data_IF_540507674907
#
_entry.id   IF_540507674907
#
_cell.length_a   1.000
_cell.length_b   1.000
_cell.length_c   1.000
_cell.angle_alpha   90.00
_cell.angle_beta   90.00
_cell.angle_gamma   90.00
#
_symmetry.space_group_name_H-M   'P 1'
#
loop_
_entity.id
_entity.type
_entity.pdbx_description
1 polymer ?
#
# COMPACT_ATOMS: atom_id res chain seq x y z
N UNK A 1 6.33 -34.80 8.63
CA UNK A 1 6.75 -33.71 8.16
C UNK A 1 5.20 -32.93 8.35
N UNK A 2 4.91 -31.89 9.30
CA UNK A 2 3.56 -31.37 9.19
C UNK A 2 3.72 -29.60 8.30
N UNK A 3 3.35 -29.70 7.61
CA UNK A 3 2.29 -28.63 6.65
C UNK A 3 2.28 -27.89 7.45
N UNK A 4 2.89 -26.77 8.03
CA UNK A 4 2.58 -25.54 8.68
C UNK A 4 2.34 -24.52 7.17
N UNK A 5 -0.01 -24.76 7.08
CA UNK A 5 0.09 -23.66 6.36
C UNK A 5 0.30 -22.33 6.52
N UNK A 6 1.14 -21.53 5.89
CA UNK A 6 1.04 -20.15 5.97
C UNK A 6 0.04 -19.59 6.56
N UNK A 7 -0.94 -19.68 7.66
CA UNK A 7 -1.67 -19.01 7.97
C UNK A 7 -1.86 -17.52 7.58
N UNK A 8 -2.66 -17.44 6.55
CA UNK A 8 -2.76 -15.83 5.80
C UNK A 8 -3.27 -15.08 7.87
N UNK A 9 -2.22 -14.52 8.08
CA UNK A 9 -2.52 -13.35 9.75
C UNK A 9 -3.73 -13.07 9.32
N UNK A 10 -5.33 -13.26 9.50
CA UNK A 10 -6.23 -12.28 10.13
C UNK A 10 -6.03 -11.41 11.38
N UNK A 11 -5.36 -10.49 10.66
CA UNK A 11 -5.11 -8.99 11.55
C UNK A 11 -5.89 -8.19 11.87
N UNK A 12 -6.22 -7.56 12.58
CA UNK A 12 -7.16 -6.37 13.33
C UNK A 12 -6.21 -5.86 14.19
N UNK A 13 -7.01 -4.21 14.12
CA UNK A 13 -6.07 -3.13 15.25
C UNK A 13 -6.72 -2.01 15.04
N UNK A 14 -6.28 -1.10 15.96
CA UNK A 14 -6.99 -0.25 16.58
C UNK A 14 -5.82 1.34 15.94
N UNK A 15 -5.36 2.32 15.40
CA UNK A 15 -4.34 2.57 15.30
C UNK A 15 -4.46 3.96 16.54
N UNK A 16 -3.70 4.71 16.88
CA UNK A 16 -3.69 5.99 17.66
C UNK A 16 -4.79 7.32 17.63
N UNK A 17 -5.13 7.05 15.92
CA UNK A 17 -6.51 7.93 16.02
C UNK A 17 -7.15 7.40 15.76
N UNK A 18 -7.95 6.04 16.62
CA UNK A 18 -9.00 5.72 16.54
C UNK A 18 -9.53 5.05 15.10
N UNK A 19 -9.01 4.52 14.37
CA UNK A 19 -9.53 4.24 13.14
C UNK A 19 -8.94 2.34 13.28
N UNK A 20 -9.73 1.69 12.74
CA UNK A 20 -9.86 0.07 12.67
C UNK A 20 -9.18 -0.19 11.34
N UNK A 21 -8.44 -1.49 11.43
CA UNK A 21 -8.24 -2.27 10.41
C UNK A 21 -8.57 -3.53 10.84
N UNK A 22 -9.00 -4.56 9.11
CA UNK A 22 -9.18 -6.13 9.87
C UNK A 22 -9.06 -6.13 8.32
N UNK A 23 -7.69 -7.26 7.92
CA UNK A 23 -7.29 -8.02 7.35
C UNK A 23 -8.08 -9.56 7.34
N UNK A 24 -8.69 -9.61 5.89
CA UNK A 24 -9.50 -10.60 6.19
C UNK A 24 -9.26 -12.15 5.40
N UNK A 25 -8.04 -11.62 4.88
CA UNK A 25 -7.07 -13.32 4.17
C UNK A 25 -7.14 -12.81 2.44
N UNK A 26 -6.77 -13.76 2.08
CA UNK A 26 -6.50 -13.72 0.86
C UNK A 26 -7.46 -13.02 0.00
N UNK A 27 -7.16 -12.68 -1.85
CA UNK A 27 -7.66 -11.74 -2.54
C UNK A 27 -6.87 -12.00 -3.73
N UNK A 28 -7.77 -11.33 -4.75
CA UNK A 28 -7.18 -11.09 -5.78
C UNK A 28 -6.41 -9.52 -6.34
N UNK A 29 -6.47 -8.46 -5.71
CA UNK A 29 -5.81 -7.60 -5.22
C UNK A 29 -4.98 -7.85 -4.09
N UNK A 30 -3.38 -7.01 -4.70
CA UNK A 30 -2.62 -6.95 -3.57
C UNK A 30 -3.40 -6.36 -2.13
N UNK A 31 -2.35 -7.34 -1.27
CA UNK A 31 -3.26 -6.67 0.53
C UNK A 31 -4.47 -7.70 0.15
N UNK A 32 -4.98 -8.64 -0.20
CA UNK A 32 -5.92 -9.81 -0.19
C UNK A 32 -7.30 -8.89 0.32
N UNK A 33 -8.22 -9.68 1.08
CA UNK A 33 -9.52 -8.87 1.13
C UNK A 33 -9.04 -8.40 2.66
N UNK A 34 -9.81 -6.60 2.65
CA UNK A 34 -9.33 -5.99 4.03
C UNK A 34 -10.60 -4.73 4.03
N UNK A 35 -10.65 -4.34 5.09
CA UNK A 35 -11.60 -3.62 5.54
C UNK A 35 -11.36 -2.43 6.43
N UNK A 36 -11.36 -1.36 6.45
CA UNK A 36 -10.58 0.23 6.95
C UNK A 36 -11.78 0.82 7.51
N UNK A 37 -12.12 1.65 8.53
CA UNK A 37 -13.12 2.40 9.32
C UNK A 37 -12.39 3.47 9.98
N UNK A 38 -12.36 4.69 9.55
CA UNK A 38 -11.68 5.74 10.64
C UNK A 38 -12.96 5.97 11.06
N UNK A 39 -12.83 7.03 12.09
CA UNK A 39 -13.24 7.27 13.49
C UNK A 39 -14.10 8.36 13.17
N UNK A 40 -14.77 8.85 12.07
CA UNK A 40 -15.38 9.62 11.43
C UNK A 40 -16.25 9.49 10.77
N UNK A 41 -16.56 7.60 10.44
CA UNK A 41 -17.74 7.08 10.29
C UNK A 41 -17.70 6.57 8.85
N UNK A 42 -16.22 7.34 8.05
CA UNK A 42 -16.15 6.88 6.74
C UNK A 42 -15.25 5.57 6.53
N UNK A 43 -15.61 4.48 5.57
CA UNK A 43 -14.70 3.29 5.52
C UNK A 43 -14.81 3.02 4.14
N UNK A 44 -13.25 1.86 4.09
CA UNK A 44 -12.79 1.56 3.03
C UNK A 44 -13.18 0.03 3.26
N UNK A 45 -13.04 -0.84 1.89
CA UNK A 45 -13.50 -2.03 1.58
C UNK A 45 -13.04 -2.71 0.55
N UNK A 46 -12.02 -3.65 0.66
CA UNK A 46 -11.16 -4.26 -0.77
C UNK A 46 -12.11 -5.79 -0.58
N UNK A 47 -13.10 -6.30 -1.30
CA UNK A 47 -12.97 -7.63 -1.69
C UNK A 47 -12.37 -8.56 -2.08
N UNK A 48 -12.68 -9.56 -1.89
CA UNK A 48 -11.45 -11.08 -2.00
C UNK A 48 -11.28 -10.93 -4.16
N UNK A 49 -12.44 -10.74 -4.18
CA UNK A 49 -12.55 -10.09 -5.70
C UNK A 49 -11.62 -9.19 -6.39
N UNK A 50 -10.89 -8.32 -5.61
CA UNK A 50 -10.46 -7.51 -5.93
C UNK A 50 -11.25 -6.16 -5.92
N UNK A 51 -12.31 -5.95 -5.97
CA UNK A 51 -13.58 -5.05 -6.12
C UNK A 51 -12.97 -4.25 -4.93
N UNK A 52 -13.25 -2.79 -5.00
CA UNK A 52 -12.94 -2.12 -3.62
C UNK A 52 -14.16 -1.00 -3.53
N UNK A 53 -14.97 -0.96 -2.29
CA UNK A 53 -15.74 0.34 -1.68
C UNK A 53 -15.45 0.92 -0.75
N UNK A 54 -15.57 2.60 -1.13
CA UNK A 54 -15.67 3.50 0.01
C UNK A 54 -16.78 4.70 -0.08
N UNK A 55 -16.96 4.26 1.59
CA UNK A 55 -17.96 5.10 2.15
C UNK A 55 -17.29 6.57 2.89
N UNK A 56 -17.96 7.54 2.53
CA UNK A 56 -18.01 8.35 3.04
C UNK A 56 -18.81 8.53 4.63
N UNK A 57 -18.05 9.95 5.31
CA UNK A 57 -19.11 10.03 7.06
C UNK A 57 -20.41 10.76 6.25
N UNK A 58 -20.83 11.29 5.51
CA UNK A 58 -22.01 12.01 4.63
C UNK A 58 -22.90 11.16 3.79
N UNK A 59 -22.50 10.14 3.90
CA UNK A 59 -23.14 9.18 3.14
C UNK A 59 -23.28 8.48 1.57
N UNK A 60 -22.42 9.77 1.18
CA UNK A 60 -21.66 9.18 -0.09
C UNK A 60 -20.65 8.05 -0.54
N UNK A 61 -21.08 6.75 -1.29
CA UNK A 61 -20.07 6.04 -1.81
C UNK A 61 -19.54 5.79 -3.28
N UNK A 62 -18.42 5.35 -3.14
CA UNK A 62 -17.53 4.67 -4.32
C UNK A 62 -17.31 3.60 -4.57
N UNK A 63 -18.02 2.81 -5.62
CA UNK A 63 -17.13 1.27 -5.89
C UNK A 63 -16.36 1.68 -7.22
N UNK A 64 -15.49 0.71 -6.97
CA UNK A 64 -14.49 0.88 -8.09
C UNK A 64 -14.32 -0.97 -8.44
N UNK A 65 -14.22 -1.10 -9.55
CA UNK A 65 -14.71 -2.28 -10.56
C UNK A 65 -12.89 -3.07 -9.88
N UNK A 66 -12.79 -4.51 -9.54
CA UNK A 66 -11.49 -5.35 -9.95
C UNK A 66 -10.35 -4.28 -10.78
N UNK A 67 -11.09 -4.53 -12.03
CA UNK A 67 -10.26 -4.37 -13.25
C UNK A 67 -9.90 -2.80 -13.12
N UNK A 68 -10.58 -1.72 -12.76
CA UNK A 68 -10.11 -0.59 -12.04
C UNK A 68 -9.19 -0.27 -11.02
N UNK A 69 -8.89 -1.46 -10.45
CA UNK A 69 -8.27 -1.44 -8.86
C UNK A 69 -7.17 -1.16 -9.20
N UNK A 70 -5.90 -0.10 -9.35
CA UNK A 70 -5.04 -0.18 -9.45
C UNK A 70 -3.68 -1.46 -8.83
N UNK A 71 -4.54 -1.77 -7.62
CA UNK A 71 -3.85 -3.03 -6.95
C UNK A 71 -4.83 -4.49 -7.28
N UNK A 72 -5.13 -4.66 -8.30
CA UNK A 72 -5.23 -5.71 -9.14
C UNK A 72 -4.55 -6.31 -9.60
N UNK A 73 -4.25 -7.98 -9.14
CA UNK A 73 -3.49 -8.80 -10.00
C UNK A 73 -3.75 -8.61 -11.27
N UNK A 74 -3.94 -8.07 -12.50
CA UNK A 74 -3.66 -8.66 -13.52
C UNK A 74 -3.01 -9.48 -13.89
N UNK A 75 -3.35 -11.19 -14.20
CA UNK A 75 -2.45 -12.35 -14.37
C UNK A 75 -2.11 -11.58 -16.16
N UNK A 76 -0.92 -11.11 -16.03
CA UNK A 76 -0.36 -10.88 -17.33
C UNK A 76 0.33 -12.47 -17.38
N UNK A 77 -0.19 -12.99 -18.69
CA UNK A 77 0.67 -14.10 -19.19
C UNK A 77 1.90 -13.69 -19.58
N UNK A 78 2.82 -14.84 -18.38
CA UNK A 78 4.00 -14.39 -18.75
C UNK A 78 4.62 -14.66 -19.72
N UNK A 79 4.74 -13.84 -21.02
CA UNK A 79 5.44 -14.53 -22.14
C UNK A 79 7.02 -14.43 -21.50
N UNK A 80 7.84 -15.90 -21.42
CA UNK A 80 9.01 -16.01 -21.32
C UNK A 80 10.11 -15.57 -22.01
N UNK A 81 10.54 -14.41 -21.86
CA UNK A 81 11.84 -13.43 -22.41
C UNK A 81 12.76 -14.31 -22.07
N UNK A 82 13.60 -15.17 -22.48
CA UNK A 82 14.70 -15.60 -22.40
C UNK A 82 16.21 -14.35 -22.30
N UNK A 83 15.85 -13.74 -21.32
CA UNK A 83 17.57 -12.69 -21.21
C UNK A 83 18.74 -13.35 -20.89
N UNK A 84 19.89 -13.24 -21.72
CA UNK A 84 21.21 -13.46 -22.03
C UNK A 84 21.92 -13.09 -20.79
N UNK A 85 22.78 -13.40 -19.79
CA UNK A 85 23.31 -13.14 -18.94
C UNK A 85 24.41 -11.75 -19.51
N UNK A 86 24.38 -10.65 -19.07
CA UNK A 86 25.32 -9.69 -19.02
C UNK A 86 26.09 -9.53 -17.64
N UNK A 87 27.31 -10.11 -17.40
CA UNK A 87 27.69 -9.35 -15.41
C UNK A 87 27.97 -8.08 -15.86
N UNK A 88 27.61 -7.74 -14.44
CA UNK A 88 27.59 -5.81 -14.00
C UNK A 88 28.67 -5.44 -13.58
N UNK A 89 29.17 -4.00 -14.00
CA UNK A 89 30.36 -3.99 -13.52
C UNK A 89 30.01 -3.18 -11.74
N UNK A 90 31.59 -3.28 -10.92
CA UNK A 90 31.11 -3.37 -9.84
C UNK A 90 31.05 -1.42 -9.40
N UNK A 91 30.39 -1.30 -8.41
CA UNK A 91 29.64 0.41 -8.15
C UNK A 91 31.10 0.61 -7.20
N UNK A 92 31.63 1.83 -7.14
CA UNK A 92 31.93 2.55 -6.63
C UNK A 92 31.91 3.74 -5.61
N UNK A 93 32.17 3.23 -4.59
CA UNK A 93 31.39 4.28 -2.91
C UNK A 93 31.60 6.06 -3.17
N UNK A 94 30.84 6.45 -3.19
CA UNK A 94 30.60 7.92 -3.56
C UNK A 94 30.57 8.97 -1.92
N UNK A 95 31.58 9.52 -1.65
CA UNK A 95 31.24 10.26 -0.11
C UNK A 95 30.52 11.74 0.44
N UNK A 96 29.62 11.40 1.03
CA UNK A 96 29.00 11.92 1.06
C UNK A 96 29.23 13.51 1.73
N UNK A 97 28.95 14.84 1.21
CA UNK A 97 29.38 15.90 1.57
C UNK A 97 28.32 16.72 1.94
N UNK A 98 28.37 17.08 3.34
CA UNK A 98 27.27 17.99 4.30
C UNK A 98 26.96 19.48 3.72
N UNK A 99 26.00 19.78 3.45
CA UNK A 99 25.88 21.25 3.23
C UNK A 99 24.88 21.60 4.57
N UNK A 100 25.84 22.97 5.16
CA UNK A 100 25.14 23.30 6.27
C UNK A 100 24.32 24.70 5.45
N UNK A 101 23.02 24.41 6.18
CA UNK A 101 22.04 25.45 6.45
C UNK A 101 22.47 26.36 7.50
N UNK A 102 22.32 27.80 6.33
CA UNK A 102 22.30 29.36 7.46
C UNK A 102 21.37 29.84 7.13
N UNK A 103 20.25 30.27 8.59
CA UNK A 103 19.14 30.74 8.96
C UNK A 103 19.54 32.43 8.64
N UNK A 104 18.78 32.50 7.82
CA UNK A 104 18.83 34.48 7.50
C UNK A 104 17.40 35.18 7.99
N UNK A 105 17.91 35.61 9.46
CA UNK A 105 16.58 36.68 9.69
C UNK A 105 16.28 38.02 9.37
N UNK A 106 15.40 38.25 8.88
CA UNK A 106 15.38 39.90 8.45
C UNK A 106 14.65 40.42 9.13
N UNK A 107 14.75 41.60 9.96
CA UNK A 107 13.73 41.96 10.75
C UNK A 107 12.96 43.46 10.03
N UNK A 108 11.86 43.85 10.59
CA UNK A 108 11.04 44.35 10.62
C UNK A 108 11.74 45.78 10.96
N UNK A 109 11.30 46.94 9.93
CA UNK A 109 11.58 48.64 10.66
C UNK A 109 10.57 49.45 9.88
N UNK A 110 9.43 49.54 10.04
CA UNK A 110 8.88 51.33 11.12
C UNK A 110 9.37 52.25 9.54
#
# INVERSE_FOLDING_TARGET
MSYHYDSYYRRRGINQYGNQYDNRGQGAARGGSYHYTNQDGSFFYQNSDGSTYYSSSEGYGTYTSPYDNPRYYESSESEEEEQEYIPQPRRRNSKKKNVKKTTGKVSKAK
#
